data_IF_461197405218
#
_entry.id   IF_461197405218
#
_cell.length_a   1.000
_cell.length_b   1.000
_cell.length_c   1.000
_cell.angle_alpha   90.00
_cell.angle_beta   90.00
_cell.angle_gamma   90.00
#
_symmetry.space_group_name_H-M   'P 1'
#
loop_
_entity.id
_entity.type
_entity.pdbx_description
1 polymer ?
#
# COMPACT_ATOMS: atom_id res chain seq x y z
N UNK A 1 -2.75 -20.99 45.88
CA UNK A 1 -2.11 -20.41 44.80
C UNK A 1 -2.68 -18.80 44.69
N UNK A 2 -1.90 -17.67 45.29
CA UNK A 2 -2.18 -16.76 45.00
C UNK A 2 -1.34 -15.86 43.77
N UNK A 3 -2.45 -15.45 42.73
CA UNK A 3 -2.21 -14.46 41.50
C UNK A 3 -1.38 -13.87 41.38
N UNK A 4 -0.85 -14.02 40.37
CA UNK A 4 0.34 -12.53 40.14
C UNK A 4 -0.01 -11.61 39.66
N UNK A 5 -0.72 -10.41 40.67
CA UNK A 5 -0.59 -8.96 40.30
C UNK A 5 0.81 -8.40 39.35
N UNK A 6 0.23 -7.71 38.82
CA UNK A 6 1.36 -7.00 37.32
C UNK A 6 1.79 -6.13 38.56
N UNK A 7 3.13 -5.54 38.89
CA UNK A 7 3.76 -4.95 39.60
C UNK A 7 4.23 -3.17 38.41
N UNK A 8 3.59 -2.74 38.16
CA UNK A 8 3.69 -1.80 37.38
C UNK A 8 3.12 -0.29 37.50
N UNK A 9 1.86 -0.49 38.20
CA UNK A 9 0.98 0.73 38.16
C UNK A 9 1.59 2.04 39.12
N UNK A 10 2.47 2.14 39.28
CA UNK A 10 2.61 3.09 40.61
C UNK A 10 3.30 4.40 40.57
N UNK A 11 3.80 4.67 39.53
CA UNK A 11 4.85 5.72 39.29
C UNK A 11 3.80 7.36 38.26
N UNK A 12 3.22 7.01 38.31
CA UNK A 12 2.41 7.98 36.87
C UNK A 12 1.65 9.24 37.82
N UNK A 13 1.35 9.12 39.15
CA UNK A 13 0.85 9.98 39.60
C UNK A 13 1.56 11.38 40.31
N UNK A 14 2.81 11.07 40.16
CA UNK A 14 4.04 12.31 40.72
C UNK A 14 3.82 13.65 39.94
N UNK A 15 3.32 13.68 38.43
CA UNK A 15 3.09 14.92 38.04
C UNK A 15 1.61 15.33 37.66
N UNK A 16 0.64 14.80 38.49
CA UNK A 16 -0.44 15.93 38.19
C UNK A 16 -1.75 15.04 36.90
N UNK A 17 -0.94 14.26 35.69
CA UNK A 17 -1.10 13.80 34.64
C UNK A 17 -2.08 13.13 34.80
N UNK A 18 -3.47 12.89 35.00
CA UNK A 18 -4.45 11.77 34.29
C UNK A 18 -4.58 11.50 33.20
N UNK A 19 -3.85 10.26 32.73
CA UNK A 19 -3.57 9.57 31.42
C UNK A 19 -4.65 8.89 31.21
N UNK A 20 -6.04 9.40 31.20
CA UNK A 20 -7.04 8.66 30.13
C UNK A 20 -6.19 8.21 28.78
N UNK A 21 -6.75 6.87 28.67
CA UNK A 21 -6.65 6.01 27.88
C UNK A 21 -7.31 6.45 26.54
N UNK A 22 -6.98 7.11 25.14
CA UNK A 22 -8.44 7.45 24.54
C UNK A 22 -9.26 6.59 24.20
N UNK A 23 -10.20 6.85 24.65
CA UNK A 23 -11.82 6.24 23.78
C UNK A 23 -11.30 5.89 22.82
N UNK A 24 -10.72 4.93 22.14
CA UNK A 24 -10.56 4.63 20.29
C UNK A 24 -11.96 4.13 20.15
N UNK A 25 -13.08 4.50 19.83
CA UNK A 25 -14.36 4.29 19.35
C UNK A 25 -13.94 3.63 18.41
N UNK A 26 -14.23 2.01 18.40
CA UNK A 26 -14.10 1.25 17.19
C UNK A 26 -13.44 1.40 15.86
N UNK A 27 -12.47 0.80 16.39
CA UNK A 27 -11.53 0.86 15.09
C UNK A 27 -12.23 -0.07 13.71
N UNK A 28 -12.72 1.13 12.92
CA UNK A 28 -13.36 0.30 11.65
C UNK A 28 -12.33 0.29 10.65
N UNK A 29 -13.11 -0.79 10.23
CA UNK A 29 -12.09 -1.64 9.31
C UNK A 29 -11.79 -1.20 8.08
N UNK A 30 -10.15 -0.86 7.84
CA UNK A 30 -9.62 -0.49 6.23
C UNK A 30 -10.54 -0.76 5.51
N UNK A 31 -11.27 0.31 4.88
CA UNK A 31 -11.91 -0.17 3.74
C UNK A 31 -11.33 -0.07 2.32
N UNK A 32 -10.71 -1.03 1.12
CA UNK A 32 -10.46 -1.09 -0.21
C UNK A 32 -11.48 -0.21 -1.18
N UNK A 33 -11.41 0.14 -1.81
CA UNK A 33 -11.74 0.68 -2.73
C UNK A 33 -12.34 -0.37 -3.76
N UNK A 34 -13.47 -0.19 -3.78
CA UNK A 34 -14.53 -1.22 -5.00
C UNK A 34 -13.41 -1.40 -6.34
N UNK A 35 -13.29 -2.65 -6.80
CA UNK A 35 -12.38 -3.37 -7.65
C UNK A 35 -13.49 -4.07 -9.16
N UNK A 36 -13.52 -3.19 -9.95
CA UNK A 36 -14.03 -3.88 -10.89
C UNK A 36 -14.17 -5.52 -11.09
N UNK A 37 -14.65 -5.77 -11.91
CA UNK A 37 -15.18 -7.23 -12.05
C UNK A 37 -14.10 -8.06 -13.25
N UNK A 38 -13.25 -7.07 -13.96
CA UNK A 38 -12.59 -7.28 -15.07
C UNK A 38 -11.38 -6.29 -15.09
N UNK A 39 -10.45 -6.88 -15.52
CA UNK A 39 -8.95 -5.89 -15.55
C UNK A 39 -8.98 -4.82 -16.18
N UNK A 40 -9.83 -5.58 -17.29
CA UNK A 40 -9.93 -4.00 -18.45
C UNK A 40 -10.82 -2.62 -18.00
N UNK A 41 -11.89 -3.08 -16.94
CA UNK A 41 -12.62 -1.57 -16.56
C UNK A 41 -11.72 -1.23 -15.68
N UNK A 42 -10.80 -1.72 -14.73
CA UNK A 42 -9.57 -1.36 -13.98
C UNK A 42 -8.89 -0.15 -14.75
N UNK A 43 -8.68 -0.32 -15.72
CA UNK A 43 -7.68 0.33 -17.05
C UNK A 43 -8.39 1.19 -17.05
N UNK A 44 -9.58 0.91 -17.89
CA UNK A 44 -10.91 2.59 -18.30
C UNK A 44 -11.05 3.21 -16.88
N UNK A 45 -11.18 2.61 -15.57
CA UNK A 45 -11.34 3.32 -14.82
C UNK A 45 -10.26 4.52 -14.32
N UNK A 46 -8.98 4.15 -14.47
CA UNK A 46 -7.74 4.78 -14.58
C UNK A 46 -7.17 5.58 -15.71
N UNK A 47 -7.38 5.57 -16.86
CA UNK A 47 -7.49 6.30 -17.71
C UNK A 47 -7.61 7.46 -17.66
N UNK A 48 -6.66 8.68 -18.01
CA UNK A 48 -7.09 9.78 -18.30
C UNK A 48 -7.30 10.29 -17.32
N UNK A 49 -7.06 9.73 -15.59
CA UNK A 49 -7.41 10.57 -14.62
C UNK A 49 -5.93 10.87 -14.05
N UNK A 50 -5.84 12.49 -13.48
CA UNK A 50 -5.20 12.85 -13.53
C UNK A 50 -4.49 13.24 -12.21
N UNK A 51 -2.94 12.56 -11.38
CA UNK A 51 -2.56 12.38 -10.11
C UNK A 51 -3.20 13.45 -9.19
N UNK A 52 -3.68 12.82 -8.16
CA UNK A 52 -3.81 13.67 -6.77
C UNK A 52 -2.88 14.27 -5.99
N UNK A 53 -1.85 14.20 -6.91
CA UNK A 53 -0.46 14.71 -6.13
C UNK A 53 0.05 15.67 -7.28
N UNK A 54 0.41 15.64 -7.82
CA UNK A 54 0.85 16.66 -8.57
C UNK A 54 -0.28 17.52 -9.98
N UNK A 55 -1.23 16.69 -9.73
CA UNK A 55 -2.44 17.34 -11.12
C UNK A 55 -2.04 16.87 -12.31
N UNK A 56 -1.25 16.36 -12.89
CA UNK A 56 -0.53 16.02 -14.54
C UNK A 56 -1.60 14.71 -14.42
N UNK A 57 -1.53 14.47 -16.20
CA UNK A 57 -1.77 12.93 -16.47
C UNK A 57 -0.92 12.15 -16.22
N UNK A 58 -0.37 10.91 -15.20
CA UNK A 58 0.55 9.87 -14.98
C UNK A 58 0.96 9.21 -16.16
N UNK A 59 1.86 9.17 -16.70
CA UNK A 59 1.97 8.02 -17.79
C UNK A 59 2.04 6.79 -17.84
N UNK A 60 2.56 6.64 -16.30
CA UNK A 60 2.70 4.90 -15.86
C UNK A 60 1.29 5.38 -14.17
N UNK A 61 -0.09 5.38 -14.60
CA UNK A 61 -0.98 5.34 -13.32
C UNK A 61 -0.67 4.45 -12.66
N UNK A 62 -1.00 4.64 -11.18
CA UNK A 62 -1.01 4.04 -9.98
C UNK A 62 -2.54 4.22 -9.06
N UNK A 63 -2.97 3.17 -8.64
CA UNK A 63 -4.23 3.63 -8.29
C UNK A 63 -4.05 3.10 -6.71
N UNK A 64 -4.18 4.09 -5.71
CA UNK A 64 -4.63 3.75 -4.28
C UNK A 64 -5.62 2.46 -3.92
N UNK A 65 -5.27 1.68 -3.55
CA UNK A 65 -6.94 0.56 -3.36
C UNK A 65 -7.38 1.24 -1.76
N UNK A 66 -6.21 1.91 -1.29
CA UNK A 66 -7.08 2.49 0.21
C UNK A 66 -8.39 3.57 0.14
N UNK A 67 -8.00 4.54 -1.22
CA UNK A 67 -8.84 5.77 -1.09
C UNK A 67 -9.41 5.83 -2.75
N UNK A 68 -9.24 4.71 -3.10
CA UNK A 68 -9.54 5.00 -4.74
C UNK A 68 -8.81 6.31 -5.96
N UNK A 69 -7.88 6.92 -5.36
CA UNK A 69 -7.03 7.28 -6.25
C UNK A 69 -5.94 8.08 -6.58
N UNK A 70 -5.70 8.30 -7.86
CA UNK A 70 -4.62 7.90 -9.05
C UNK A 70 -3.57 8.40 -8.61
N UNK A 71 -2.20 8.14 -8.52
CA UNK A 71 -0.78 8.78 -8.49
C UNK A 71 -0.19 8.37 -9.67
N UNK A 72 1.19 8.89 -10.09
CA UNK A 72 2.22 8.11 -10.51
C UNK A 72 3.07 7.80 -9.98
N UNK A 73 3.23 6.43 -10.70
CA UNK A 73 4.36 5.65 -10.52
C UNK A 73 5.76 6.26 -10.79
N UNK A 74 6.19 7.30 -10.00
CA UNK A 74 7.66 8.43 -10.42
C UNK A 74 8.24 7.78 -9.84
N UNK A 75 9.41 6.73 -10.34
CA UNK A 75 10.10 5.15 -9.99
C UNK A 75 11.26 6.02 -10.73
N UNK A 76 11.84 7.21 -10.44
CA UNK A 76 12.86 7.63 -10.84
C UNK A 76 13.83 7.23 -10.41
N UNK A 77 14.74 6.09 -10.74
CA UNK A 77 16.03 5.74 -10.36
C UNK A 77 17.32 7.14 -10.58
N UNK A 78 16.66 8.15 -11.51
CA UNK A 78 17.95 8.76 -12.32
C UNK A 78 18.08 10.54 -12.57
N UNK A 79 17.38 10.71 -11.01
CA UNK A 79 17.67 12.21 -11.22
C UNK A 79 18.34 12.81 -9.95
N UNK A 80 19.71 12.35 -9.69
CA UNK A 80 20.23 12.27 -8.54
C UNK A 80 20.43 14.25 -8.23
N UNK A 81 19.88 15.21 -8.88
CA UNK A 81 20.30 16.31 -8.45
C UNK A 81 18.73 16.70 -7.93
N UNK A 82 17.59 16.08 -7.65
CA UNK A 82 16.51 16.10 -6.58
C UNK A 82 16.27 15.08 -6.03
N UNK A 83 16.22 14.95 -4.38
CA UNK A 83 15.41 13.47 -3.55
C UNK A 83 14.10 14.22 -3.17
N UNK A 84 12.86 13.91 -4.68
CA UNK A 84 12.54 14.11 -4.49
C UNK A 84 11.39 12.63 -4.04
N UNK A 85 10.86 12.12 -3.25
CA UNK A 85 9.98 11.16 -2.71
C UNK A 85 8.94 11.11 -3.93
N UNK A 86 8.76 9.55 -4.52
CA UNK A 86 8.24 9.71 -5.20
C UNK A 86 6.46 9.58 -4.72
N UNK A 87 5.46 9.83 -5.61
CA UNK A 87 3.65 9.96 -5.45
C UNK A 87 3.43 8.86 -4.29
N UNK A 88 3.92 7.40 -5.06
CA UNK A 88 3.00 6.88 -4.17
C UNK A 88 3.55 6.69 -2.85
N UNK A 89 4.64 6.30 -2.77
CA UNK A 89 5.29 6.74 -1.25
C UNK A 89 4.82 8.26 -0.34
N UNK A 90 4.84 9.18 -1.23
CA UNK A 90 4.03 10.57 -0.65
C UNK A 90 2.72 10.27 0.11
N UNK A 91 2.16 9.52 -0.66
CA UNK A 91 0.46 9.41 -0.85
C UNK A 91 0.29 8.41 0.07
N UNK A 92 1.50 7.52 0.26
CA UNK A 92 1.07 6.40 1.47
C UNK A 92 1.35 6.98 2.52
N UNK A 93 2.27 8.02 3.36
CA UNK A 93 2.25 8.74 4.37
C UNK A 93 0.76 9.64 4.41
N UNK A 94 0.37 10.29 3.80
CA UNK A 94 -0.83 10.80 4.19
C UNK A 94 -2.08 10.24 3.96
N UNK A 95 -2.27 8.90 3.15
CA UNK A 95 -3.23 8.24 3.06
C UNK A 95 -3.85 7.15 4.07
N UNK A 96 -2.22 6.58 4.29
CA UNK A 96 -2.13 5.13 5.64
C UNK A 96 -0.98 5.26 6.25
N UNK A 97 -0.57 6.37 6.48
CA UNK A 97 0.16 6.65 7.89
C UNK A 97 1.40 6.36 7.83
N UNK A 98 2.09 6.13 6.62
CA UNK A 98 2.94 5.50 5.58
C UNK A 98 3.07 4.24 4.95
N UNK A 99 1.72 3.39 4.81
CA UNK A 99 1.71 2.07 4.71
C UNK A 99 0.66 2.21 3.18
N UNK A 100 0.73 1.80 2.56
CA UNK A 100 0.15 1.97 0.96
C UNK A 100 -0.09 0.85 0.09
N UNK A 101 -0.96 0.18 -0.38
CA UNK A 101 -1.22 -0.86 -1.43
C UNK A 101 -1.84 0.08 -3.20
N UNK A 102 -1.12 0.51 -3.83
CA UNK A 102 -1.16 0.22 -5.40
C UNK A 102 -1.50 0.07 -6.16
N UNK A 103 -2.10 0.11 -7.13
CA UNK A 103 -2.63 -0.91 -8.12
C UNK A 103 -1.23 -0.30 -9.50
N UNK A 104 -1.02 -1.17 -10.04
CA UNK A 104 0.11 -0.55 -11.28
C UNK A 104 -0.51 -1.24 -12.53
N UNK A 105 -1.56 -0.25 -13.01
CA UNK A 105 -2.56 -0.88 -14.07
C UNK A 105 -2.35 -0.96 -15.69
N UNK A 106 -0.79 -0.36 -15.28
CA UNK A 106 0.36 -0.81 -16.70
C UNK A 106 0.76 -2.09 -16.49
N UNK A 107 1.33 -2.53 -15.25
CA UNK A 107 1.84 -3.50 -15.32
C UNK A 107 1.07 -4.90 -14.92
N UNK A 108 0.15 -4.77 -14.38
CA UNK A 108 -0.83 -5.96 -13.91
C UNK A 108 0.28 -6.30 -12.36
N UNK A 109 0.46 -5.22 -11.52
CA UNK A 109 1.50 -5.53 -10.49
C UNK A 109 0.97 -4.64 -9.19
N UNK A 110 0.35 -5.31 -8.05
CA UNK A 110 0.88 -4.23 -6.58
C UNK A 110 2.35 -3.48 -6.02
N UNK A 111 1.90 -2.10 -6.20
CA UNK A 111 3.21 -1.53 -5.33
C UNK A 111 2.47 -1.18 -3.86
N UNK A 112 3.60 -2.42 -2.88
CA UNK A 112 3.40 -2.45 -1.45
C UNK A 112 4.11 -1.53 -1.17
N UNK A 113 3.89 -0.10 -0.16
CA UNK A 113 4.61 0.70 0.58
C UNK A 113 4.31 0.77 1.91
N UNK A 114 6.19 0.58 2.77
CA UNK A 114 5.94 0.99 3.91
C UNK A 114 6.99 2.09 4.02
N UNK A 115 6.24 2.94 3.62
CA UNK A 115 7.81 4.55 3.36
C UNK A 115 8.76 4.55 4.37
N UNK A 116 9.90 4.46 3.93
CA UNK A 116 10.35 4.95 2.22
C UNK A 116 10.65 3.04 1.39
N UNK A 117 10.06 2.32 2.08
CA UNK A 117 10.70 0.86 1.59
C UNK A 117 9.41 0.55 0.64
N UNK A 118 9.14 -0.28 -0.14
CA UNK A 118 8.28 -0.88 -0.82
C UNK A 118 9.09 -2.13 -1.56
N UNK A 119 7.79 -3.00 -2.49
CA UNK A 119 8.13 -3.98 -2.80
C UNK A 119 6.72 -4.50 -4.05
N UNK A 120 7.05 -5.11 -4.94
CA UNK A 120 6.02 -5.28 -5.44
C UNK A 120 5.29 -6.95 -5.35
N UNK A 121 4.07 -7.32 -5.67
CA UNK A 121 3.47 -8.36 -5.28
C UNK A 121 2.34 -8.44 -6.66
N UNK A 122 1.89 -9.48 -6.20
CA UNK A 122 0.62 -9.94 -7.63
C UNK A 122 -1.10 -9.43 -7.05
N UNK A 123 -1.44 -8.94 -8.54
CA UNK A 123 -2.79 -8.83 -8.54
C UNK A 123 -3.93 -9.47 -7.69
N UNK A 124 -5.00 -8.43 -7.72
CA UNK A 124 -6.11 -9.58 -7.45
C UNK A 124 -7.23 -10.04 -8.42
N UNK A 125 -6.74 -10.51 -9.82
CA UNK A 125 -6.72 -10.43 -10.72
C UNK A 125 -6.48 -11.52 -11.77
N UNK A 126 -6.98 -12.69 -11.99
CA UNK A 126 -6.25 -13.95 -12.39
C UNK A 126 -7.08 -14.34 -14.02
N UNK A 127 -6.06 -14.87 -14.39
CA UNK A 127 -6.74 -15.73 -15.91
C UNK A 127 -7.48 -17.22 -15.58
N UNK A 128 -8.40 -17.50 -16.65
CA UNK A 128 -9.25 -19.23 -16.24
C UNK A 128 -8.39 -20.22 -15.63
N UNK A 129 -6.71 -20.23 -15.78
CA UNK A 129 -6.19 -20.69 -15.12
C UNK A 129 -6.07 -20.89 -13.44
N UNK A 130 -6.02 -19.44 -13.13
CA UNK A 130 -5.88 -18.98 -12.02
C UNK A 130 -4.44 -18.18 -11.68
N UNK A 131 -3.97 -17.92 -12.62
CA UNK A 131 -2.43 -17.41 -13.10
C UNK A 131 -2.50 -15.96 -13.11
N UNK A 132 -2.09 -14.91 -12.68
CA UNK A 132 -1.90 -13.77 -12.80
C UNK A 132 -0.88 -13.30 -14.13
N UNK A 133 -1.04 -12.29 -14.90
CA UNK A 133 -0.37 -11.77 -15.89
C UNK A 133 0.30 -10.42 -15.69
N UNK A 134 1.34 -10.87 -14.74
CA UNK A 134 2.65 -9.50 -14.90
C UNK A 134 3.05 -8.89 -15.78
N UNK A 135 3.09 -7.72 -15.86
CA UNK A 135 3.64 -7.12 -16.88
C UNK A 135 2.76 -7.09 -18.27
N UNK A 136 1.85 -8.01 -18.11
CA UNK A 136 0.89 -8.01 -19.42
C UNK A 136 1.39 -8.94 -20.88
N UNK A 137 2.42 -10.12 -19.79
CA UNK A 137 3.67 -10.84 -21.15
C UNK A 137 2.54 -11.84 -22.04
N UNK A 138 1.24 -12.34 -21.59
CA UNK A 138 0.62 -13.57 -22.02
C UNK A 138 -0.10 -12.48 -22.69
N UNK A 139 -1.02 -11.51 -22.46
CA UNK A 139 -2.43 -10.94 -22.93
C UNK A 139 -3.44 -11.55 -22.40
N UNK A 140 -3.27 -12.23 -21.04
CA UNK A 140 -4.53 -12.89 -21.17
C UNK A 140 -5.59 -12.51 -20.34
N UNK A 141 -6.89 -12.28 -21.22
CA UNK A 141 -8.01 -11.76 -20.07
C UNK A 141 -8.05 -12.34 -18.25
N UNK A 142 -7.82 -11.24 -18.11
CA UNK A 142 -7.96 -11.46 -15.98
C UNK A 142 -9.36 -10.65 -15.82
N UNK A 143 -9.99 -11.75 -14.56
CA UNK A 143 -10.95 -11.69 -13.46
C UNK A 143 -10.70 -11.35 -12.03
N UNK A 144 -11.35 -10.58 -11.53
CA UNK A 144 -11.28 -10.40 -10.03
C UNK A 144 -11.50 -11.31 -9.14
N UNK A 145 -10.52 -11.58 -8.50
CA UNK A 145 -10.12 -12.93 -7.30
C UNK A 145 -10.43 -12.20 -6.23
N UNK A 146 -11.86 -12.27 -5.52
CA UNK A 146 -12.02 -12.05 -4.19
C UNK A 146 -10.90 -12.63 -2.92
N UNK A 147 -10.42 -13.65 -3.28
CA UNK A 147 -9.76 -14.43 -2.25
C UNK A 147 -8.35 -13.91 -1.79
N UNK A 148 -7.70 -13.64 -2.99
CA UNK A 148 -6.43 -12.65 -3.13
C UNK A 148 -6.83 -10.98 -2.82
N UNK A 149 -7.98 -10.60 -3.31
CA UNK A 149 -8.57 -9.10 -2.46
C UNK A 149 -8.40 -9.41 -1.15
N UNK A 150 -9.21 -10.35 -0.12
CA UNK A 150 -9.54 -10.36 1.43
C UNK A 150 -8.11 -10.59 1.41
N UNK A 151 -7.11 -11.26 1.44
CA UNK A 151 -5.84 -11.84 1.85
C UNK A 151 -4.51 -10.25 1.55
N UNK A 152 -5.19 -9.22 0.65
CA UNK A 152 -4.48 -8.10 0.73
C UNK A 152 -4.94 -7.33 1.58
N UNK A 153 -6.11 -7.45 2.25
CA UNK A 153 -7.28 -6.50 3.35
C UNK A 153 -6.65 -6.97 4.60
N UNK A 154 -6.02 -8.21 4.87
CA UNK A 154 -5.39 -8.75 5.73
C UNK A 154 -4.38 -8.43 6.10
N UNK A 155 -3.37 -8.81 5.03
CA UNK A 155 -2.15 -8.51 4.69
C UNK A 155 -2.02 -6.73 5.21
N UNK A 156 -2.86 -6.47 5.11
CA UNK A 156 -2.94 -4.22 5.39
C UNK A 156 -3.42 -4.08 6.92
N UNK A 157 -4.40 -4.91 7.28
CA UNK A 157 -5.24 -4.61 8.26
C UNK A 157 -4.06 -5.26 9.38
N UNK A 158 -3.57 -6.34 9.13
CA UNK A 158 -2.54 -6.87 9.93
C UNK A 158 -0.66 -6.20 10.34
N UNK A 159 -0.91 -5.05 9.72
CA UNK A 159 0.03 -4.13 9.53
C UNK A 159 1.11 -5.66 9.10
N UNK A 160 0.99 -6.38 8.26
CA UNK A 160 1.71 -7.16 7.33
C UNK A 160 2.72 -6.69 6.56
N UNK A 161 2.19 -5.70 5.85
CA UNK A 161 3.26 -5.19 4.30
C UNK A 161 4.42 -4.73 4.71
N UNK A 162 5.23 -4.57 6.12
CA UNK A 162 6.28 -4.22 6.12
C UNK A 162 7.31 -5.36 5.93
N UNK A 163 7.04 -6.68 6.55
CA UNK A 163 7.06 -7.75 6.63
C UNK A 163 6.75 -8.55 5.48
N UNK A 164 6.07 -8.35 4.21
CA UNK A 164 6.10 -8.61 3.16
C UNK A 164 7.15 -7.91 2.06
N UNK A 165 7.35 -7.03 2.48
CA UNK A 165 8.32 -6.52 1.73
C UNK A 165 9.48 -6.50 1.82
N UNK A 166 10.21 -6.96 3.03
CA UNK A 166 11.01 -7.92 3.52
C UNK A 166 11.20 -9.02 3.19
N UNK A 167 10.74 -10.41 2.92
CA UNK A 167 10.21 -10.82 2.70
C UNK A 167 10.61 -11.13 0.90
N UNK A 168 10.01 -9.90 0.02
CA UNK A 168 9.96 -9.94 -1.26
C UNK A 168 11.10 -8.95 -1.45
N UNK A 169 11.80 -8.49 -0.83
CA UNK A 169 12.77 -7.71 -0.99
C UNK A 169 14.16 -7.11 -2.06
N UNK A 170 14.20 -8.18 -3.05
CA UNK A 170 14.63 -8.08 -4.56
C UNK A 170 14.25 -8.08 -5.20
N UNK A 171 12.70 -7.25 -5.12
CA UNK A 171 12.04 -6.65 -6.57
C UNK A 171 12.44 -5.71 -6.60
N UNK A 172 12.46 -4.64 -5.88
CA UNK A 172 12.28 -3.29 -5.84
C UNK A 172 13.80 -2.66 -5.54
N UNK A 173 14.60 -1.97 -6.70
CA UNK A 173 15.48 -1.28 -6.81
C UNK A 173 15.28 0.00 -5.57
N UNK A 174 16.11 -0.30 -4.47
CA UNK A 174 16.79 0.59 -3.45
C UNK A 174 16.78 1.74 -3.36
N UNK A 175 16.37 1.96 -1.52
CA UNK A 175 16.21 3.13 -0.55
C UNK A 175 18.25 2.92 -0.77
N UNK A 176 18.71 3.45 -1.25
CA UNK A 176 20.06 3.80 -0.39
C UNK A 176 19.99 4.85 0.01
N UNK A 177 20.44 5.28 1.00
CA UNK A 177 21.03 6.32 1.56
C UNK A 177 22.35 6.73 1.16
N UNK A 178 22.22 8.04 0.85
CA UNK A 178 23.90 8.58 1.16
C UNK A 178 23.61 9.95 1.96
N UNK A 179 24.92 8.71 3.17
CA UNK A 179 25.22 10.09 3.73
C UNK A 179 25.97 11.38 3.75
N UNK A 180 25.57 12.38 4.22
CA UNK A 180 26.71 13.46 4.31
C UNK A 180 27.29 14.51 3.16
#
# INVERSE_FOLDING_TARGET
HPELRPSGARHWRRYGVSVVPPQVDRIEPVKFCHLPKTYVEVIRMTYGRKSAICGKLPEEPALCLLCGCVVAVNLREHDQRRFEEGECTRHARTCGNGQGVFFLTHKALLLLVDAPKNAFTDVPYVDRHGETDQHLARGRPMTFNPNMNDNLRLLYTRAEIAREIIRNGERTSRYIPTAL
#
